data_IF_452147063968
#
_entry.id   IF_452147063968
#
_cell.length_a   1.000
_cell.length_b   1.000
_cell.length_c   1.000
_cell.angle_alpha   90.00
_cell.angle_beta   90.00
_cell.angle_gamma   90.00
#
_symmetry.space_group_name_H-M   'P 1'
#
loop_
_entity.id
_entity.type
_entity.pdbx_description
1 polymer ?
#
# COMPACT_ATOMS: atom_id res chain seq x y z
N UNK A 1 14.98 -17.03 -41.28
CA UNK A 1 14.33 -16.10 -41.80
C UNK A 1 12.43 -15.69 -40.37
N UNK A 2 11.65 -17.16 -41.23
CA UNK A 2 10.42 -17.11 -40.06
C UNK A 2 10.24 -16.78 -39.12
N UNK A 3 11.32 -17.10 -38.04
CA UNK A 3 11.27 -16.71 -36.67
C UNK A 3 10.70 -15.39 -36.69
N UNK A 4 11.79 -14.54 -37.07
CA UNK A 4 11.65 -13.26 -36.60
C UNK A 4 10.66 -12.57 -36.58
N UNK A 5 10.07 -13.23 -38.18
CA UNK A 5 9.02 -12.27 -38.36
C UNK A 5 7.58 -13.12 -37.95
N UNK A 6 7.53 -13.90 -37.50
CA UNK A 6 6.11 -14.50 -36.27
C UNK A 6 6.39 -13.67 -34.98
N UNK A 7 7.67 -13.73 -34.44
CA UNK A 7 8.01 -12.62 -32.93
C UNK A 7 7.17 -11.46 -33.65
N UNK A 8 7.72 -10.80 -34.76
CA UNK A 8 7.47 -9.31 -34.42
C UNK A 8 5.66 -9.09 -34.73
N UNK A 9 4.99 -9.85 -35.19
CA UNK A 9 3.49 -9.92 -35.66
C UNK A 9 3.06 -10.53 -34.28
N UNK A 10 3.15 -11.04 -33.26
CA UNK A 10 3.06 -11.36 -32.07
C UNK A 10 2.90 -10.41 -31.15
N UNK A 11 4.89 -9.53 -31.22
CA UNK A 11 4.50 -8.30 -30.36
C UNK A 11 3.03 -7.67 -30.92
N UNK A 12 3.05 -7.40 -32.04
CA UNK A 12 2.05 -6.03 -32.76
C UNK A 12 0.74 -6.64 -32.19
N UNK A 13 0.86 -7.89 -32.17
CA UNK A 13 -0.59 -7.76 -32.11
C UNK A 13 -0.92 -7.66 -30.49
N UNK A 14 -0.12 -8.46 -29.53
CA UNK A 14 -0.14 -7.94 -28.33
C UNK A 14 -0.29 -7.18 -27.70
N UNK A 15 0.36 -6.12 -28.49
CA UNK A 15 0.84 -4.22 -27.89
C UNK A 15 -0.59 -3.77 -28.48
N UNK A 16 -1.13 -4.79 -29.50
CA UNK A 16 -2.72 -3.84 -30.19
C UNK A 16 -3.63 -4.04 -29.06
N UNK A 17 -3.59 -5.50 -28.38
CA UNK A 17 -4.62 -5.66 -27.38
C UNK A 17 -4.49 -4.83 -25.93
N UNK A 18 -2.94 -4.68 -25.76
CA UNK A 18 -3.07 -3.79 -24.50
C UNK A 18 -3.06 -2.24 -24.99
N UNK A 19 -3.06 -1.68 -25.75
CA UNK A 19 -3.36 -0.72 -26.61
C UNK A 19 -4.94 -0.18 -26.21
N UNK A 20 -5.51 -0.89 -26.76
CA UNK A 20 -7.11 -0.94 -26.84
C UNK A 20 -7.62 -0.84 -25.54
N UNK A 21 -7.17 -1.77 -25.11
CA UNK A 21 -7.59 -2.18 -23.55
C UNK A 21 -7.08 -1.10 -22.32
N UNK A 22 -6.31 -0.22 -22.50
CA UNK A 22 -5.68 1.09 -22.26
C UNK A 22 -6.57 2.31 -22.58
N UNK A 23 -6.90 2.46 -23.67
CA UNK A 23 -7.58 3.46 -24.35
C UNK A 23 -8.70 3.29 -24.36
N UNK A 24 -9.47 1.95 -23.69
CA UNK A 24 -10.81 1.92 -23.32
C UNK A 24 -11.14 1.81 -21.78
N UNK A 25 -10.25 1.96 -21.00
CA UNK A 25 -10.17 2.08 -19.95
C UNK A 25 -10.12 3.08 -19.19
N UNK A 26 -9.04 3.94 -19.79
CA UNK A 26 -9.13 5.72 -19.53
C UNK A 26 -10.48 6.17 -20.15
N UNK A 27 -11.06 6.39 -20.87
CA UNK A 27 -12.54 6.73 -21.38
C UNK A 27 -13.92 6.23 -21.00
N UNK A 28 -13.80 4.63 -20.73
CA UNK A 28 -15.27 4.49 -20.17
C UNK A 28 -14.74 3.39 -18.97
N UNK A 29 -13.56 3.20 -18.53
CA UNK A 29 -13.30 2.60 -17.48
C UNK A 29 -13.95 2.84 -15.98
N UNK A 30 -14.49 2.12 -15.12
CA UNK A 30 -15.05 2.29 -13.90
C UNK A 30 -14.45 3.56 -12.78
N UNK A 31 -14.57 4.19 -11.74
CA UNK A 31 -13.92 4.76 -11.64
C UNK A 31 -12.78 3.53 -10.28
N UNK A 32 -11.70 3.69 -10.08
CA UNK A 32 -10.84 3.14 -9.03
C UNK A 32 -11.71 3.60 -7.39
N UNK A 33 -11.62 2.74 -6.52
CA UNK A 33 -11.87 3.08 -5.52
C UNK A 33 -10.20 3.22 -4.52
N UNK A 34 -10.03 3.83 -3.89
CA UNK A 34 -8.89 4.46 -2.97
C UNK A 34 -7.91 3.17 -3.22
N UNK A 35 -8.52 2.22 -2.43
CA UNK A 35 -7.50 0.78 -2.40
C UNK A 35 -8.37 -0.33 -2.95
N UNK A 36 -8.61 -0.48 -4.11
CA UNK A 36 -9.14 -1.70 -5.07
C UNK A 36 -8.49 -2.82 -4.69
N UNK A 37 -7.15 -3.16 -4.05
CA UNK A 37 -6.25 -3.85 -3.93
C UNK A 37 -6.12 -4.54 -2.54
N UNK A 38 -6.62 -3.77 -1.63
CA UNK A 38 -6.51 -4.25 -0.02
C UNK A 38 -5.27 -4.28 0.59
N UNK A 39 -3.93 -3.06 -0.21
CA UNK A 39 -3.14 -3.04 0.27
C UNK A 39 -2.95 -2.47 1.11
N UNK A 40 -1.58 -2.98 2.35
CA UNK A 40 -1.69 -1.94 3.63
C UNK A 40 -0.48 -0.88 3.39
N UNK A 41 0.03 -0.25 2.73
CA UNK A 41 0.85 0.81 2.26
C UNK A 41 0.63 1.97 2.39
N UNK A 42 0.89 3.07 2.52
CA UNK A 42 0.19 4.47 2.54
C UNK A 42 -0.13 5.05 1.38
N UNK A 43 0.31 4.74 0.08
CA UNK A 43 -0.41 5.39 -0.98
C UNK A 43 -1.98 4.77 -0.97
N UNK A 44 -2.39 3.91 -0.65
CA UNK A 44 -3.66 3.39 -0.40
C UNK A 44 -4.57 3.78 0.55
N UNK A 45 -4.23 5.16 1.06
CA UNK A 45 -4.67 5.62 2.80
C UNK A 45 -5.32 7.55 1.72
N UNK A 46 -4.97 7.14 0.30
CA UNK A 46 -5.02 8.99 -0.14
C UNK A 46 -6.15 7.89 -1.35
N UNK A 47 -6.84 9.33 -1.86
CA UNK A 47 -7.88 9.10 -3.27
C UNK A 47 -7.62 8.75 -4.49
N UNK A 48 -8.05 8.14 -5.31
CA UNK A 48 -7.38 8.26 -6.21
C UNK A 48 -8.53 9.06 -7.22
N UNK A 49 -7.83 10.00 -7.99
CA UNK A 49 -6.32 9.89 -7.73
C UNK A 49 -5.72 10.87 -6.55
N UNK A 50 -4.74 11.11 -6.48
CA UNK A 50 -3.90 11.27 -5.46
C UNK A 50 -4.22 12.91 -5.05
N UNK A 51 -4.33 13.32 -4.17
CA UNK A 51 -4.36 15.23 -4.26
C UNK A 51 -3.33 16.18 -4.05
N UNK A 52 -3.11 16.85 -4.51
CA UNK A 52 -2.02 17.90 -4.58
C UNK A 52 -1.04 18.05 -3.48
N UNK A 53 0.12 17.34 -3.03
CA UNK A 53 0.44 17.15 -1.72
C UNK A 53 0.24 15.73 -0.97
N UNK A 54 0.13 14.73 -2.21
CA UNK A 54 -0.36 13.70 -1.34
C UNK A 54 -1.04 13.36 -0.68
N UNK A 55 -1.07 13.66 1.00
CA UNK A 55 -1.25 13.31 2.31
C UNK A 55 -2.12 14.54 2.89
N UNK A 56 -3.64 14.74 2.87
CA UNK A 56 -3.82 15.61 3.52
C UNK A 56 -3.84 15.84 4.86
N UNK A 57 -3.20 14.91 5.44
CA UNK A 57 -2.91 14.79 6.50
C UNK A 57 -1.53 14.00 7.05
N UNK A 58 -0.78 14.22 8.23
CA UNK A 58 0.53 13.13 7.77
C UNK A 58 -0.37 12.06 8.57
N UNK A 59 -0.18 10.78 8.30
CA UNK A 59 -0.56 9.45 8.33
C UNK A 59 0.67 8.88 9.71
N UNK A 60 -0.03 8.00 10.77
CA UNK A 60 0.81 7.73 11.66
C UNK A 60 0.67 6.38 11.43
N UNK A 61 1.89 5.87 11.26
CA UNK A 61 2.04 4.38 10.82
C UNK A 61 2.38 3.78 12.38
N UNK A 62 1.63 2.62 12.27
CA UNK A 62 1.78 1.71 13.52
C UNK A 62 2.42 0.23 13.31
N UNK A 63 2.49 0.14 12.05
CA UNK A 63 3.40 -1.55 11.61
C UNK A 63 3.67 -1.03 10.08
N UNK A 64 4.64 -2.28 9.69
CA UNK A 64 4.92 -2.54 8.77
C UNK A 64 4.14 -2.51 7.51
N UNK A 65 4.77 -2.40 6.35
CA UNK A 65 3.36 -2.79 5.10
C UNK A 65 3.37 -3.89 4.38
N UNK A 66 3.80 -4.93 5.10
CA UNK A 66 3.59 -6.48 4.68
C UNK A 66 3.18 -7.14 5.71
N UNK A 67 2.35 -6.44 6.90
CA UNK A 67 1.89 -7.32 8.23
C UNK A 67 -0.10 -7.99 7.69
N UNK A 68 0.51 -8.68 6.27
CA UNK A 68 -0.68 -9.12 6.17
C UNK A 68 -1.19 -10.94 6.94
N UNK A 69 -2.68 -10.90 6.99
CA UNK A 69 -2.64 -12.17 7.88
C UNK A 69 -2.88 -11.75 9.48
N UNK A 70 -2.44 -10.70 10.05
CA UNK A 70 -1.98 -10.08 10.81
C UNK A 70 -3.58 -11.18 12.01
N UNK A 71 -2.87 -11.69 13.19
CA UNK A 71 -3.94 -12.73 14.51
C UNK A 71 -4.31 -11.10 14.73
N UNK A 72 -3.97 -9.70 14.67
CA UNK A 72 -4.90 -8.68 15.53
C UNK A 72 -5.99 -7.96 14.89
N UNK A 73 -6.03 -8.46 13.61
CA UNK A 73 -7.26 -8.04 12.38
C UNK A 73 -8.22 -9.38 11.85
N UNK A 74 -9.41 -8.82 11.64
CA UNK A 74 -10.55 -9.89 11.10
C UNK A 74 -9.94 -10.11 9.87
N UNK A 75 -9.40 -9.05 9.22
CA UNK A 75 -9.10 -8.99 7.53
C UNK A 75 -8.45 -9.68 7.38
N UNK A 76 -7.76 -10.08 6.19
CA UNK A 76 -6.23 -10.42 5.57
C UNK A 76 -5.74 -8.90 5.56
N UNK A 77 -6.38 -7.80 4.81
CA UNK A 77 -5.40 -6.61 4.98
C UNK A 77 -5.22 -5.85 6.60
N UNK A 78 -4.38 -5.70 7.11
CA UNK A 78 -4.25 -4.41 7.95
C UNK A 78 -3.45 -3.21 7.81
N UNK A 79 -4.21 -2.29 7.26
CA UNK A 79 -3.35 -1.05 6.58
C UNK A 79 -2.64 -0.81 7.81
N UNK A 80 -1.64 0.20 7.40
CA UNK A 80 -0.13 0.32 8.06
C UNK A 80 -0.81 1.98 9.12
N UNK A 81 -2.15 2.76 9.06
CA UNK A 81 -2.82 3.71 9.83
C UNK A 81 -3.94 3.42 10.64
N UNK A 82 -4.15 1.73 10.71
CA UNK A 82 -5.17 1.22 11.58
C UNK A 82 -4.25 1.37 12.76
N UNK A 83 -5.10 1.68 14.15
CA UNK A 83 -4.50 1.96 15.79
C UNK A 83 -4.33 0.31 16.22
N UNK A 84 -3.62 -0.21 16.66
CA UNK A 84 -3.75 -1.02 17.12
C UNK A 84 -4.60 -1.64 18.04
N UNK A 85 -5.39 -2.48 18.55
CA UNK A 85 -6.05 -3.08 18.96
C UNK A 85 -5.59 -3.05 20.47
N UNK A 86 -4.09 -3.65 20.63
CA UNK A 86 -3.55 -3.85 21.91
C UNK A 86 -2.60 -2.84 22.24
N UNK A 87 -2.52 -1.75 23.17
CA UNK A 87 -1.10 -0.62 23.46
C UNK A 87 0.41 -1.58 22.90
N UNK A 88 1.08 -0.41 22.57
CA UNK A 88 2.27 -0.83 22.43
C UNK A 88 3.25 -1.76 23.20
N UNK A 89 3.58 -2.33 23.09
CA UNK A 89 4.69 -3.42 23.84
C UNK A 89 5.96 -2.11 23.95
N UNK A 90 5.88 -1.08 23.43
CA UNK A 90 6.94 0.22 24.38
C UNK A 90 6.02 1.10 25.27
N UNK A 91 4.73 0.84 25.08
CA UNK A 91 3.84 1.37 26.38
C UNK A 91 4.20 0.42 27.68
N UNK A 92 4.34 -0.65 27.33
CA UNK A 92 4.76 -2.26 28.40
C UNK A 92 6.13 -1.84 28.70
N UNK A 93 7.07 -1.15 28.33
CA UNK A 93 8.40 -1.43 29.01
C UNK A 93 8.54 -0.35 30.19
N UNK A 94 8.41 -0.20 31.33
CA UNK A 94 8.78 1.01 32.07
C UNK A 94 9.93 1.53 31.63
N UNK A 95 10.09 3.07 31.65
CA UNK A 95 10.96 4.31 31.52
C UNK A 95 12.52 3.15 32.24
N UNK A 96 13.69 3.60 31.67
CA UNK A 96 14.63 3.15 32.23
C UNK A 96 14.49 3.83 33.66
N UNK A 97 14.94 3.29 34.71
CA UNK A 97 14.99 3.76 35.52
C UNK A 97 16.27 4.70 35.64
N UNK A 98 16.34 5.64 35.45
CA UNK A 98 17.41 6.69 35.57
C UNK A 98 17.75 6.38 36.91
N UNK A 99 19.04 5.80 37.44
CA UNK A 99 19.93 5.47 38.46
C UNK A 99 19.52 7.33 39.34
N UNK A 100 19.11 7.23 40.29
CA UNK A 100 18.90 8.29 41.56
C UNK A 100 20.38 8.71 41.32
N UNK A 101 20.93 10.27 41.42
CA UNK A 101 22.50 10.11 41.22
C UNK A 101 22.71 9.89 42.92
N UNK A 102 23.57 9.06 43.55
CA UNK A 102 23.64 8.91 44.71
C UNK A 102 24.57 9.32 45.06
N UNK A 103 24.18 10.30 46.01
CA UNK A 103 24.69 11.96 46.56
C UNK A 103 26.31 11.40 46.43
N UNK A 104 27.12 12.08 46.37
CA UNK A 104 28.60 12.21 46.57
C UNK A 104 28.77 12.97 48.40
#
# INVERSE_FOLDING_TARGET
MNLFRSAFFLLVATQSIYAFNFFWSLFKGEKASDNPWDSNTLEWTVPSPPPHGNFPEMPVVYRGPYEYSSPESETDFYPQTTPPSKPPVQDLIPEPVTPTPEGF
#
